data_IF_446964317596
#
_entry.id   IF_446964317596
#
_cell.length_a   1.000
_cell.length_b   1.000
_cell.length_c   1.000
_cell.angle_alpha   90.00
_cell.angle_beta   90.00
_cell.angle_gamma   90.00
#
_symmetry.space_group_name_H-M   'P 1'
#
loop_
_entity.id
_entity.type
_entity.pdbx_description
1 polymer ?
#
# COMPACT_ATOMS: atom_id res chain seq x y z
N UNK A 1 -19.01 -18.20 -16.85
CA UNK A 1 -19.21 -16.93 -16.05
C UNK A 1 -20.49 -17.01 -15.50
N UNK A 2 -21.46 -16.65 -14.90
CA UNK A 2 -22.73 -16.53 -15.00
C UNK A 2 -22.83 -14.87 -14.69
N UNK A 3 -23.73 -13.98 -14.48
CA UNK A 3 -23.97 -12.61 -14.23
C UNK A 3 -23.93 -12.75 -12.95
N UNK A 4 -24.71 -13.44 -11.95
CA UNK A 4 -23.96 -13.46 -10.67
C UNK A 4 -22.64 -12.83 -10.08
N UNK A 5 -22.13 -14.15 -10.66
CA UNK A 5 -20.52 -14.28 -10.31
C UNK A 5 -19.61 -12.91 -11.13
N UNK A 6 -20.47 -12.43 -11.99
CA UNK A 6 -19.33 -11.36 -12.39
C UNK A 6 -19.67 -9.83 -11.40
N UNK A 7 -20.79 -10.07 -11.12
CA UNK A 7 -21.25 -8.49 -10.15
C UNK A 7 -20.51 -8.55 -8.65
N UNK A 8 -20.20 -10.01 -8.60
CA UNK A 8 -19.44 -10.38 -7.30
C UNK A 8 -18.04 -10.10 -7.59
N UNK A 9 -17.13 -9.85 -8.56
CA UNK A 9 -15.79 -9.59 -8.74
C UNK A 9 -16.26 -8.16 -8.88
N UNK A 10 -16.96 -7.56 -9.91
CA UNK A 10 -17.43 -5.93 -10.00
C UNK A 10 -17.03 -5.41 -8.09
N UNK A 11 -17.98 -5.64 -7.35
CA UNK A 11 -17.93 -5.39 -6.13
C UNK A 11 -16.60 -5.57 -5.59
N UNK A 12 -15.72 -5.94 -5.97
CA UNK A 12 -14.36 -5.91 -5.09
C UNK A 12 -13.39 -5.32 -6.23
N UNK A 13 -13.40 -4.75 -7.31
CA UNK A 13 -12.36 -4.31 -7.89
C UNK A 13 -12.67 -2.80 -7.56
N UNK A 14 -11.33 -2.62 -7.05
CA UNK A 14 -10.63 -1.08 -6.48
C UNK A 14 -9.79 -0.26 -7.86
N UNK A 15 -10.37 -0.80 -9.30
CA UNK A 15 -9.78 -0.69 -10.25
C UNK A 15 -8.02 -0.23 -10.45
N UNK A 16 -7.23 -0.92 -9.41
CA UNK A 16 -5.99 -1.17 -9.29
C UNK A 16 -4.99 0.43 -8.62
N UNK A 17 -6.24 1.02 -7.91
CA UNK A 17 -5.73 1.95 -7.16
C UNK A 17 -4.48 1.58 -5.84
N UNK A 18 -3.58 2.15 -5.72
CA UNK A 18 -2.84 2.69 -4.52
C UNK A 18 -4.03 1.88 -3.36
N UNK A 19 -3.28 1.66 -2.32
CA UNK A 19 -4.30 1.37 -1.10
C UNK A 19 -3.82 3.56 -0.68
N UNK A 20 -4.90 4.00 0.37
CA UNK A 20 -5.07 5.15 0.26
C UNK A 20 -4.44 5.67 1.73
N UNK A 21 -3.31 4.88 2.06
CA UNK A 21 -2.32 5.39 3.22
C UNK A 21 -1.47 5.78 2.09
N UNK A 22 -0.85 5.07 0.63
CA UNK A 22 0.08 5.70 0.38
C UNK A 22 -0.53 7.02 -0.88
N UNK A 23 -2.01 6.67 -1.04
CA UNK A 23 -2.34 7.66 -2.16
C UNK A 23 -2.53 9.50 -1.90
N UNK A 24 -2.78 8.95 -0.34
CA UNK A 24 -2.90 10.22 0.46
C UNK A 24 -1.43 10.66 1.15
N UNK A 25 -0.62 10.24 1.58
CA UNK A 25 0.84 10.27 1.63
C UNK A 25 1.85 11.21 0.47
N UNK A 26 1.80 12.32 1.25
CA UNK A 26 2.44 13.73 -0.19
C UNK A 26 3.68 13.18 -0.85
N UNK A 27 4.17 11.92 0.21
CA UNK A 27 5.70 11.42 -0.70
C UNK A 27 5.47 10.43 -1.09
N UNK A 28 4.12 9.89 -1.24
CA UNK A 28 3.76 8.36 -1.51
C UNK A 28 4.85 7.46 -1.04
N UNK A 29 5.19 7.29 -0.13
CA UNK A 29 5.49 6.07 0.97
C UNK A 29 4.84 5.03 0.59
N UNK A 30 5.67 3.60 0.61
CA UNK A 30 5.09 2.19 0.81
C UNK A 30 4.84 2.41 2.48
N UNK A 31 3.89 2.74 2.80
CA UNK A 31 3.18 2.62 4.27
C UNK A 31 3.24 1.40 4.58
N UNK A 32 2.60 0.47 4.07
CA UNK A 32 2.38 -1.06 4.32
C UNK A 32 3.44 -1.22 4.87
N UNK A 33 4.49 -1.53 4.39
CA UNK A 33 5.73 -2.53 3.78
C UNK A 33 6.95 -1.67 5.07
N UNK A 34 6.45 -0.07 5.20
CA UNK A 34 7.49 0.36 6.07
C UNK A 34 6.77 0.39 7.68
N UNK A 35 5.45 0.06 8.20
CA UNK A 35 4.85 -0.50 9.41
C UNK A 35 5.06 -1.77 9.50
N UNK A 36 5.15 -2.70 8.24
CA UNK A 36 5.25 -4.35 8.85
C UNK A 36 6.71 -4.41 9.43
N UNK A 37 7.68 -3.63 8.70
CA UNK A 37 8.97 -3.93 8.96
C UNK A 37 8.81 -2.88 10.81
N UNK A 38 8.23 -1.63 11.11
CA UNK A 38 8.75 -1.10 12.58
C UNK A 38 7.81 -2.15 13.45
N UNK A 39 6.35 -2.54 13.08
CA UNK A 39 6.12 -3.73 13.98
C UNK A 39 6.94 -5.04 14.12
N UNK A 40 7.72 -5.56 13.86
CA UNK A 40 8.56 -6.48 13.48
C UNK A 40 10.06 -5.85 14.36
N UNK A 41 10.11 -4.65 14.24
CA UNK A 41 11.53 -4.14 14.79
C UNK A 41 12.93 -4.00 13.79
N UNK A 42 11.98 -4.27 12.41
CA UNK A 42 13.38 -4.26 11.65
C UNK A 42 13.35 -2.81 11.03
N UNK A 43 14.38 -1.84 11.89
CA UNK A 43 14.90 -0.49 11.92
C UNK A 43 15.26 0.04 10.67
N UNK A 44 16.36 -0.73 9.92
CA UNK A 44 17.39 -0.55 9.38
C UNK A 44 16.10 -0.55 7.80
N UNK A 45 16.00 -1.49 7.59
CA UNK A 45 14.72 -2.15 6.57
C UNK A 45 13.43 -1.34 6.40
N UNK A 46 13.05 -0.37 7.56
CA UNK A 46 12.03 0.43 7.67
C UNK A 46 12.81 1.75 7.35
N UNK A 47 13.77 1.90 7.55
CA UNK A 47 14.28 3.08 7.30
C UNK A 47 14.60 3.51 5.62
N UNK A 48 15.25 2.25 4.88
CA UNK A 48 15.61 1.78 3.89
C UNK A 48 14.36 2.13 2.70
N UNK A 49 12.93 1.65 3.46
CA UNK A 49 11.83 1.80 2.94
C UNK A 49 11.44 3.36 2.70
N UNK A 50 11.75 4.34 3.93
CA UNK A 50 10.80 5.73 3.75
C UNK A 50 12.34 6.55 3.46
N UNK A 51 13.61 6.39 3.30
CA UNK A 51 14.86 7.13 2.73
C UNK A 51 14.20 6.66 0.74
N UNK A 52 13.41 6.15 0.45
CA UNK A 52 13.58 6.00 -0.81
C UNK A 52 12.86 7.55 -1.67
N UNK A 53 12.16 7.96 -0.84
CA UNK A 53 10.61 8.64 -1.02
C UNK A 53 10.73 10.42 -0.30
N UNK A 54 11.98 9.86 0.84
CA UNK A 54 12.05 11.13 1.44
C UNK A 54 12.34 12.02 0.29
N UNK A 55 12.60 13.55 0.24
CA UNK A 55 12.90 14.22 -0.10
C UNK A 55 14.14 15.47 0.41
N UNK A 56 14.98 15.14 1.67
CA UNK A 56 16.25 15.28 2.22
C UNK A 56 16.36 14.16 2.95
#
# INVERSE_FOLDING_TARGET
MDQKELRLIESKCIQEEPPECTAACPIHIDVRTFIANVARGKWEEAWKILRKTMPF
#
